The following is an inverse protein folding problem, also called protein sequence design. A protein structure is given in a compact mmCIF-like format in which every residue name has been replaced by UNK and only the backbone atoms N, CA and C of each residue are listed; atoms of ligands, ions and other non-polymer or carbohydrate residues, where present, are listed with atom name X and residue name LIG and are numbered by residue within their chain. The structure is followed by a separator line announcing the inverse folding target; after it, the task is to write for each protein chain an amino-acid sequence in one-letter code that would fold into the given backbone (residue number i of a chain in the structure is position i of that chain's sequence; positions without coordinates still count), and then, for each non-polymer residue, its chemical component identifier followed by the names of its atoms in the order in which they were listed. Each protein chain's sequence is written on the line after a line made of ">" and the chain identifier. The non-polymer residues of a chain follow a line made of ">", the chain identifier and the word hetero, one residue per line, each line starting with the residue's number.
data_IF_965517561828
#
_entry.id   IF_965517561828
#
_cell.length_a   1.000
_cell.length_b   1.000
_cell.length_c   1.000
_cell.angle_alpha   90.00
_cell.angle_beta   90.00
_cell.angle_gamma   90.00
#
_symmetry.space_group_name_H-M   'P 1'
#
loop_
_entity.id
_entity.type
_entity.pdbx_description
1 polymer ?
#
# COMPACT_ATOMS: atom_id res chain seq x y z
N UNK A 1 -37.23 1.64 11.45
CA UNK A 1 -36.32 1.48 11.28
C UNK A 1 -35.15 2.63 10.90
N UNK A 2 -33.90 2.30 11.62
CA UNK A 2 -33.33 3.83 11.84
C UNK A 2 -32.15 4.11 10.61
N UNK A 3 -32.15 5.22 10.48
CA UNK A 3 -31.91 5.42 8.86
C UNK A 3 -30.41 5.63 9.34
N UNK A 4 -29.78 5.07 8.45
CA UNK A 4 -28.02 4.84 7.97
C UNK A 4 -27.57 6.32 7.80
N UNK A 5 -27.05 6.87 8.40
CA UNK A 5 -26.56 8.55 7.62
C UNK A 5 -25.38 8.28 7.94
N UNK A 6 -25.29 8.64 5.77
CA UNK A 6 -23.98 8.10 5.18
C UNK A 6 -22.77 9.41 5.71
N UNK A 7 -21.73 8.74 5.80
CA UNK A 7 -20.06 9.37 6.43
C UNK A 7 -19.14 8.21 5.47
N UNK A 8 -17.96 9.51 5.70
CA UNK A 8 -16.65 8.66 5.37
C UNK A 8 -15.85 8.73 6.84
N UNK A 9 -15.48 7.55 7.06
CA UNK A 9 -14.89 7.86 8.69
C UNK A 9 -13.52 8.22 8.57
N UNK A 10 -13.40 9.11 9.88
CA UNK A 10 -12.29 9.62 10.46
C UNK A 10 -10.91 9.30 9.25
N UNK A 11 -10.20 10.14 9.17
CA UNK A 11 -8.48 9.55 8.30
C UNK A 11 -9.10 9.06 7.22
N UNK A 12 -9.87 8.89 6.35
CA UNK A 12 -10.64 8.34 5.42
C UNK A 12 -11.15 9.58 4.24
N UNK A 13 -10.31 9.42 3.06
CA UNK A 13 -10.72 10.38 2.57
C UNK A 13 -11.52 10.03 0.93
N UNK A 14 -12.71 11.06 0.40
CA UNK A 14 -13.28 10.39 -0.80
C UNK A 14 -13.50 12.11 -1.71
N UNK A 15 -13.07 11.89 -3.21
CA UNK A 15 -12.72 13.11 -3.54
C UNK A 15 -13.66 13.23 -4.07
N UNK A 16 -14.50 14.37 -4.31
CA UNK A 16 -16.10 14.57 -5.66
C UNK A 16 -15.13 14.51 -7.10
N UNK A 17 -15.69 13.90 -8.61
CA UNK A 17 -15.51 13.85 -9.41
C UNK A 17 -14.38 14.48 -9.88
N UNK A 18 -14.64 16.23 -9.77
CA UNK A 18 -13.20 17.53 -10.24
C UNK A 18 -12.39 17.01 -9.35
N UNK A 19 -12.06 16.79 -8.47
CA UNK A 19 -10.89 16.55 -7.67
C UNK A 19 -10.41 15.06 -7.90
N UNK A 20 -11.06 13.75 -8.09
CA UNK A 20 -10.55 12.86 -8.61
C UNK A 20 -9.83 12.53 -9.95
N UNK A 21 -10.72 13.20 -10.49
CA UNK A 21 -9.97 13.40 -12.26
C UNK A 21 -8.75 14.32 -12.40
N UNK A 22 -8.43 14.76 -11.29
CA UNK A 22 -6.58 15.57 -11.02
C UNK A 22 -6.35 14.63 -10.38
N UNK A 23 -6.51 13.90 -9.12
CA UNK A 23 -5.93 12.93 -8.61
C UNK A 23 -5.57 11.80 -9.82
N UNK A 24 -6.68 11.82 -10.20
CA UNK A 24 -5.92 10.46 -11.78
C UNK A 24 -4.72 10.38 -12.51
N UNK A 25 -4.83 12.12 -13.13
CA UNK A 25 -3.53 12.90 -13.73
C UNK A 25 -2.40 13.06 -12.90
N UNK A 26 -2.46 13.48 -11.90
CA UNK A 26 -1.76 12.88 -11.42
C UNK A 26 -1.04 11.69 -11.30
N UNK A 27 -1.41 10.87 -11.09
CA UNK A 27 -0.88 9.24 -10.89
C UNK A 27 -0.49 8.80 -12.01
N UNK A 28 -1.59 9.06 -13.10
CA UNK A 28 -0.85 8.83 -14.23
C UNK A 28 0.17 9.18 -15.03
N UNK A 29 0.65 10.94 -14.38
CA UNK A 29 2.16 11.03 -14.76
C UNK A 29 3.10 10.57 -14.38
N UNK A 30 2.42 10.27 -12.76
CA UNK A 30 4.10 9.21 -12.01
C UNK A 30 4.22 7.74 -12.38
N UNK A 31 3.14 7.98 -13.41
CA UNK A 31 3.75 6.01 -13.96
C UNK A 31 3.83 6.13 -15.40
N UNK A 32 3.70 6.86 -16.28
CA UNK A 32 4.04 7.08 -17.44
C UNK A 32 5.83 7.66 -16.67
N UNK A 33 6.44 8.74 -16.23
CA UNK A 33 7.54 9.15 -15.72
C UNK A 33 8.22 8.06 -14.93
N UNK A 34 7.92 7.30 -14.61
CA UNK A 34 8.31 6.30 -13.90
C UNK A 34 8.89 4.99 -14.76
N UNK A 35 8.13 4.79 -15.69
CA UNK A 35 8.08 3.49 -16.90
C UNK A 35 8.98 4.35 -17.98
N UNK A 36 9.11 5.73 -18.06
CA UNK A 36 10.21 6.24 -18.94
C UNK A 36 11.33 5.68 -18.33
N UNK A 37 11.66 5.93 -16.95
CA UNK A 37 12.89 5.15 -17.12
C UNK A 37 13.08 3.60 -16.16
N UNK A 38 12.57 3.30 -16.96
CA UNK A 38 12.74 1.99 -16.90
C UNK A 38 12.26 0.75 -16.09
N UNK A 39 11.39 1.54 -14.80
CA UNK A 39 10.28 0.65 -13.70
C UNK A 39 9.44 -0.10 -13.95
N UNK A 40 9.17 -0.93 -13.90
CA UNK A 40 8.04 -1.97 -14.16
C UNK A 40 6.81 -1.63 -13.01
N UNK A 41 5.77 -1.57 -13.52
CA UNK A 41 4.67 -1.76 -12.29
C UNK A 41 4.43 -2.66 -11.93
N UNK A 42 3.68 -2.89 -10.06
CA UNK A 42 3.58 -3.90 -9.99
C UNK A 42 2.80 -3.75 -8.88
N UNK A 43 2.01 -4.81 -8.46
CA UNK A 43 0.45 -4.28 -7.69
C UNK A 43 0.42 -5.80 -6.47
N UNK A 44 0.31 -5.46 -5.47
CA UNK A 44 0.16 -6.52 -4.52
C UNK A 44 -0.99 -6.18 -4.19
N UNK A 45 -1.31 -7.05 -3.18
CA UNK A 45 -2.61 -7.12 -2.13
C UNK A 45 -2.47 -6.51 -1.14
N UNK A 46 -3.70 -5.54 -0.71
CA UNK A 46 -3.96 -4.60 -0.08
C UNK A 46 -4.13 -5.55 1.25
N UNK A 47 -4.77 -6.87 1.34
CA UNK A 47 -4.59 -7.41 2.83
C UNK A 47 -3.34 -8.82 2.68
N UNK A 48 -2.84 -8.95 3.56
CA UNK A 48 -1.75 -9.67 3.68
C UNK A 48 -1.97 -10.76 4.65
N UNK A 49 -1.13 -12.00 5.21
CA UNK A 49 -1.39 -12.36 6.21
C UNK A 49 -0.64 -11.51 7.41
N UNK A 50 -0.79 -11.34 8.43
CA UNK A 50 -0.84 -10.93 9.89
C UNK A 50 1.04 -11.15 10.29
N UNK A 51 1.38 -12.49 10.00
CA UNK A 51 2.18 -13.13 10.27
C UNK A 51 3.41 -12.43 9.37
N UNK A 52 3.18 -12.58 7.80
CA UNK A 52 3.91 -11.36 6.52
C UNK A 52 4.52 -10.04 7.36
N UNK A 53 3.01 -9.43 7.70
CA UNK A 53 3.22 -7.72 7.70
C UNK A 53 3.81 -7.12 9.30
N UNK A 54 4.12 -8.61 9.98
CA UNK A 54 4.56 -8.51 11.41
C UNK A 54 5.77 -8.95 11.57
N UNK A 55 6.21 -9.29 10.53
CA UNK A 55 7.63 -10.60 10.55
C UNK A 55 8.60 -9.98 11.39
N UNK A 56 8.50 -8.41 11.26
CA UNK A 56 9.56 -7.98 12.07
C UNK A 56 9.54 -7.22 13.32
N UNK A 57 8.60 -7.77 13.77
CA UNK A 57 8.16 -7.39 15.25
C UNK A 57 7.62 -6.01 15.85
N UNK A 58 7.19 -6.49 16.31
CA UNK A 58 6.70 -5.17 17.12
C UNK A 58 6.85 -3.64 17.46
N UNK A 59 6.51 -3.00 18.44
CA UNK A 59 6.69 -1.59 18.02
C UNK A 59 5.73 -0.39 17.65
N UNK A 60 6.13 0.35 17.34
CA UNK A 60 4.77 1.40 16.77
C UNK A 60 3.91 0.55 15.22
N UNK A 61 4.33 -0.42 14.39
CA UNK A 61 4.01 -0.72 13.35
C UNK A 61 2.68 -1.63 13.52
N UNK A 62 3.10 -2.04 14.84
CA UNK A 62 1.92 -3.36 15.68
C UNK A 62 1.05 -2.69 16.06
N UNK A 63 0.94 -1.52 16.90
CA UNK A 63 -0.45 -0.71 17.10
C UNK A 63 -0.99 0.33 16.29
N UNK A 64 -0.46 -0.07 15.17
CA UNK A 64 -1.49 1.12 13.78
C UNK A 64 -1.49 0.14 13.24
N UNK A 65 -1.07 -0.78 13.09
CA UNK A 65 -1.94 -1.98 12.14
C UNK A 65 -3.35 -2.41 11.89
N UNK A 66 -3.91 -2.20 10.73
CA UNK A 66 -5.65 -2.89 10.70
C UNK A 66 -4.97 -4.00 11.10
N UNK A 67 -5.60 -5.10 11.84
CA UNK A 67 -5.98 -6.50 12.07
C UNK A 67 -7.31 -7.20 12.20
N UNK A 68 -7.56 -8.25 11.39
CA UNK A 68 -8.66 -8.89 11.51
C UNK A 68 -8.79 -10.33 11.48
N UNK A 69 -9.85 -10.91 11.64
CA UNK A 69 -9.67 -12.58 11.28
C UNK A 69 -11.06 -12.45 10.10
N UNK A 70 -10.88 -13.30 9.31
CA UNK A 70 -11.60 -14.43 8.68
C UNK A 70 -11.49 -15.83 8.54
N UNK A 71 -12.30 -16.26 9.48
CA UNK A 71 -12.11 -17.90 9.28
C UNK A 71 -11.62 -17.88 10.35
N UNK A 72 -10.66 -18.63 9.91
CA UNK A 72 -9.39 -19.29 10.86
C UNK A 72 -8.12 -18.14 10.75
N UNK A 73 -8.39 -17.04 9.03
CA UNK A 73 -7.26 -16.67 8.87
C UNK A 73 -6.84 -15.19 9.91
N UNK A 74 -5.55 -15.04 10.05
CA UNK A 74 -5.52 -13.79 10.65
C UNK A 74 -4.37 -12.67 9.88
N UNK A 75 -5.20 -12.22 9.33
CA UNK A 75 -4.86 -11.38 8.52
C UNK A 75 -4.80 -9.29 8.87
N UNK A 76 -3.61 -8.79 8.16
CA UNK A 76 -4.01 -7.30 8.36
C UNK A 76 -3.62 -6.57 6.45
N UNK A 77 -4.46 -5.70 7.14
CA UNK A 77 -3.94 -4.23 6.07
C UNK A 77 -2.95 -3.66 6.15
N UNK A 78 -2.17 -3.63 4.11
CA UNK A 78 -0.94 -3.47 4.83
C UNK A 78 -0.66 -1.95 4.74
N UNK A 79 0.38 -1.56 6.13
CA UNK A 79 0.82 -0.71 6.56
C UNK A 79 1.90 0.32 5.38
N UNK A 80 2.55 -0.24 4.51
CA UNK A 80 3.46 0.05 3.60
C UNK A 80 3.59 -0.34 2.56
N UNK A 81 4.24 -0.17 1.42
CA UNK A 81 3.94 -1.08 0.05
C UNK A 81 5.74 -1.91 0.08
N UNK A 82 6.60 -1.59 1.14
CA UNK A 82 7.97 -2.47 1.08
C UNK A 82 7.89 -3.68 1.59
N UNK A 83 6.91 -3.88 2.60
CA UNK A 83 7.13 -5.24 3.48
C UNK A 83 6.71 -6.62 2.46
N UNK A 84 5.41 -6.12 1.70
CA UNK A 84 4.44 -6.58 0.63
C UNK A 84 5.61 -7.23 -0.58
N UNK A 85 6.48 -5.81 -0.67
CA UNK A 85 7.52 -6.05 -1.88
C UNK A 85 8.01 -6.89 -1.68
N UNK A 86 9.22 -7.35 0.01
CA UNK A 86 9.75 -7.88 0.07
C UNK A 86 9.55 -9.42 0.47
N UNK A 87 8.32 -9.82 0.44
CA UNK A 87 7.53 -10.93 0.58
C UNK A 87 7.52 -11.25 -0.98
N UNK A 88 6.59 -10.20 -1.75
CA UNK A 88 6.94 -11.30 -3.57
C UNK A 88 7.54 -10.78 -4.02
N UNK A 89 9.15 -10.46 -3.34
CA UNK A 89 10.56 -10.89 -4.16
C UNK A 89 10.97 -12.12 -3.80
N UNK A 90 11.14 -12.92 -2.51
CA UNK A 90 11.41 -13.68 -1.64
C UNK A 90 11.07 -14.65 -2.88
N UNK A 91 9.14 -14.51 -2.86
CA UNK A 91 8.12 -15.58 -3.44
C UNK A 91 8.69 -15.54 -4.94
N UNK A 92 8.64 -15.13 -5.43
CA UNK A 92 8.88 -14.55 -7.17
C UNK A 92 10.52 -14.37 -7.44
N UNK A 93 11.37 -15.11 -6.29
CA UNK A 93 13.01 -15.09 -7.10
C UNK A 93 13.56 -15.53 -8.31
N UNK A 94 13.07 -16.60 -8.33
CA UNK A 94 13.30 -17.17 -9.43
C UNK A 94 12.21 -16.26 -10.52
N UNK A 95 11.35 -15.78 -10.86
CA UNK A 95 10.88 -15.27 -12.01
C UNK A 95 11.55 -14.43 -12.37
N UNK A 96 11.88 -13.33 -11.20
CA UNK A 96 12.37 -12.45 -11.82
C UNK A 96 13.55 -12.15 -12.24
N UNK A 97 13.91 -11.04 -12.89
CA UNK A 97 15.46 -10.17 -13.76
C UNK A 97 15.83 -9.27 -12.60
N UNK A 98 17.20 -9.53 -12.20
CA UNK A 98 17.67 -8.40 -11.76
C UNK A 98 18.71 -7.52 -12.52
N UNK A 99 18.91 -6.44 -11.82
CA UNK A 99 18.33 -5.41 -11.05
C UNK A 99 16.88 -5.61 -11.17
N UNK A 100 16.21 -5.90 -10.22
CA UNK A 100 14.69 -5.19 -10.28
C UNK A 100 14.49 -4.32 -10.41
N UNK A 101 13.42 -3.53 -11.31
CA UNK A 101 13.31 -1.75 -10.84
C UNK A 101 11.64 -1.81 -10.90
N UNK A 102 11.14 -2.34 -10.16
CA UNK A 102 9.93 -1.38 -9.70
C UNK A 102 8.83 -0.08 -9.59
N UNK A 103 8.29 0.10 -9.95
CA UNK A 103 7.27 1.07 -8.93
C UNK A 103 5.51 0.51 -8.13
N UNK A 104 5.02 1.47 -7.63
CA UNK A 104 3.96 0.88 -6.91
C UNK A 104 3.27 2.38 -6.31
N UNK A 105 2.08 2.41 -6.91
CA UNK A 105 1.08 3.55 -6.31
C UNK A 105 0.04 2.31 -5.54
N UNK A 106 -0.08 2.65 -4.61
CA UNK A 106 -1.31 2.14 -3.94
C UNK A 106 -1.59 2.30 -2.08
N UNK A 107 -2.92 2.20 -1.92
CA UNK A 107 -2.87 2.25 -0.48
C UNK A 107 -2.36 1.82 0.26
N UNK A 108 -2.57 2.36 1.72
CA UNK A 108 -1.75 1.77 2.75
C UNK A 108 -2.81 2.44 4.37
N UNK A 109 -2.39 1.80 5.07
CA UNK A 109 -3.25 1.55 6.43
C UNK A 109 -2.62 1.81 7.48
N UNK A 110 -3.02 3.39 8.08
CA UNK A 110 -1.92 3.24 9.38
C UNK A 110 -3.49 3.91 10.59
N UNK A 111 -3.54 3.01 11.52
CA UNK A 111 -4.68 2.81 12.44
C UNK A 111 -4.07 4.25 13.67
N UNK A 112 -3.00 5.16 13.11
CA UNK A 112 -2.76 6.02 13.94
C UNK A 112 -3.71 7.02 13.94
N UNK A 113 -3.88 8.26 15.39
CA UNK A 113 -4.71 8.86 15.49
C UNK A 113 -4.74 9.70 14.33
N UNK A 114 -6.29 10.16 13.65
CA UNK A 114 -6.45 10.97 12.56
C UNK A 114 -6.47 12.83 12.82
N UNK A 115 -5.25 13.09 12.21
CA UNK A 115 -4.89 14.79 12.31
C UNK A 115 -4.78 15.05 11.03
N UNK A 116 -4.63 16.29 10.89
CA UNK A 116 -4.42 17.06 9.63
C UNK A 116 -2.82 16.80 9.34
N UNK A 117 -3.14 16.37 8.32
CA UNK A 117 -2.23 16.05 7.08
C UNK A 117 -1.62 14.58 7.62
N UNK A 118 -2.76 14.17 8.35
CA UNK A 118 -2.23 12.52 8.86
C UNK A 118 -2.89 11.52 8.36
N UNK A 119 -3.33 10.75 7.24
CA UNK A 119 -4.94 9.60 7.57
C UNK A 119 -4.72 8.47 7.57
N UNK A 120 -5.49 7.43 7.96
CA UNK A 120 -5.56 6.24 7.91
C UNK A 120 -5.30 5.30 6.80
N UNK A 121 -6.27 6.07 5.50
CA UNK A 121 -5.87 5.34 4.37
C UNK A 121 -4.96 6.54 3.28
N UNK A 122 -4.19 6.31 2.49
CA UNK A 122 -3.63 7.34 1.96
C UNK A 122 -2.69 6.27 0.59
N UNK A 123 -2.46 7.02 -0.20
CA UNK A 123 -1.31 7.00 -1.45
C UNK A 123 0.10 6.80 -1.07
N UNK A 124 0.33 5.40 -1.55
CA UNK A 124 2.23 5.84 -1.19
C UNK A 124 2.68 5.26 -2.92
N UNK A 125 3.26 6.26 -3.05
CA UNK A 125 4.25 5.90 -4.70
C UNK A 125 5.67 5.51 -4.50
N UNK A 126 5.76 4.56 -4.49
CA UNK A 126 7.10 3.96 -4.19
C UNK A 126 8.12 3.23 -5.75
N UNK A 127 9.02 3.68 -5.67
CA UNK A 127 9.80 3.32 -6.69
C UNK A 127 11.43 2.87 -6.11
N UNK A 128 11.71 1.16 -6.67
CA UNK A 128 13.17 0.85 -6.33
C UNK A 128 13.62 -0.34 -6.84
N UNK A 129 15.20 -0.03 -7.07
CA UNK A 129 15.26 -1.05 -7.53
C UNK A 129 16.46 -2.25 -6.39
N UNK A 130 16.42 -3.51 -6.80
CA UNK A 130 16.64 -4.21 -6.18
C UNK A 130 17.22 -5.30 -6.81
N UNK A 131 18.37 -5.75 -5.67
CA UNK A 131 19.84 -6.17 -6.58
C UNK A 131 20.17 -5.20 -7.55
N UNK A 132 21.79 -5.40 -7.40
CA UNK A 132 22.41 -4.92 -8.46
C UNK A 132 23.17 -5.82 -9.66
N UNK A 133 22.77 -6.66 -10.11
CA UNK A 133 23.52 -7.82 -10.71
C UNK A 133 25.17 -8.52 -10.50
N UNK A 134 24.96 -7.98 -9.21
CA UNK A 134 26.70 -8.60 -8.54
C UNK A 134 26.69 -10.04 -7.70
#
# INVERSE_FOLDING_TARGET
>A
MEKVKPRTLSGFMELLPAPQVQMERIMQVLRETYALYGFYPLDTPLIESSEVLLAKGGGETEKQIYRFTKGDSDLSLRFDLTVPLAKYVAQHYGELTFPFRRFQIGKVYRGERAQRGRFREFYQADIDVIGDGK
#
